data_IF_085625023489
#
_entry.id   IF_085625023489
#
_cell.length_a   1.000
_cell.length_b   1.000
_cell.length_c   1.000
_cell.angle_alpha   90.00
_cell.angle_beta   90.00
_cell.angle_gamma   90.00
#
_symmetry.space_group_name_H-M   'P 1'
#
loop_
_entity.id
_entity.type
_entity.pdbx_description
1 polymer ?
#
# COMPACT_ATOMS: atom_id res chain seq x y z
N UNK A 1 22.43 0.66 13.11
CA UNK A 1 22.28 -0.62 12.24
C UNK A 1 21.69 -0.21 11.38
N UNK A 2 22.08 -0.97 9.74
CA UNK A 2 21.18 -0.92 8.34
C UNK A 2 19.63 -1.68 8.47
N UNK A 3 18.45 -1.46 8.79
CA UNK A 3 17.59 -2.38 8.55
C UNK A 3 18.21 -2.61 6.92
N UNK A 4 18.39 -3.75 6.86
CA UNK A 4 17.79 -4.57 5.55
C UNK A 4 16.22 -4.90 5.46
N UNK A 5 15.53 -3.60 5.12
CA UNK A 5 14.26 -4.09 5.19
C UNK A 5 14.20 -4.33 3.20
N UNK A 6 14.48 -5.70 3.19
CA UNK A 6 13.95 -5.93 1.70
C UNK A 6 12.33 -5.59 1.51
N UNK A 7 12.30 -5.03 0.59
CA UNK A 7 11.29 -4.45 0.30
C UNK A 7 10.79 -5.45 -0.96
N UNK A 8 9.68 -5.84 -0.47
CA UNK A 8 8.92 -6.85 -1.63
C UNK A 8 8.25 -6.66 -2.49
N UNK A 9 7.76 -7.44 -3.65
CA UNK A 9 7.19 -7.18 -4.77
C UNK A 9 5.38 -7.67 -3.51
N UNK A 10 4.46 -7.00 -3.93
CA UNK A 10 3.34 -7.39 -3.20
C UNK A 10 2.27 -7.30 -5.03
N UNK A 11 1.36 -8.28 -4.44
CA UNK A 11 0.20 -8.22 -5.65
C UNK A 11 -1.09 -8.52 -4.99
N UNK A 12 -1.75 -7.15 -5.16
CA UNK A 12 -3.49 -7.27 -4.86
C UNK A 12 -4.03 -7.57 -5.69
N UNK A 13 -5.04 -8.35 -5.48
CA UNK A 13 -5.90 -9.16 -6.19
C UNK A 13 -7.65 -8.55 -5.66
N UNK A 14 -8.27 -8.17 -6.65
CA UNK A 14 -9.67 -7.92 -5.90
C UNK A 14 -10.67 -7.60 -6.92
N UNK A 15 -11.86 -8.88 -7.01
CA UNK A 15 -12.68 -8.65 -8.08
C UNK A 15 -11.84 -9.41 -9.06
N UNK A 16 -12.12 -8.74 -10.55
CA UNK A 16 -11.19 -9.91 -11.20
C UNK A 16 -9.76 -8.72 -11.80
N UNK A 17 -9.72 -8.00 -11.39
CA UNK A 17 -8.19 -7.03 -11.05
C UNK A 17 -7.26 -7.38 -10.58
N UNK A 18 -5.89 -7.38 -10.91
CA UNK A 18 -4.88 -7.57 -10.43
C UNK A 18 -3.74 -6.77 -10.61
N UNK A 19 -2.98 -6.02 -9.75
CA UNK A 19 -1.93 -4.93 -9.77
C UNK A 19 -1.37 -5.73 -9.17
N UNK A 20 0.45 -5.37 -9.55
CA UNK A 20 1.86 -5.60 -9.04
C UNK A 20 2.10 -4.17 -8.21
N UNK A 21 2.40 -4.41 -7.23
CA UNK A 21 3.56 -3.09 -6.79
C UNK A 21 4.68 -3.87 -6.46
N UNK A 22 6.02 -3.02 -6.36
CA UNK A 22 7.28 -3.21 -5.96
C UNK A 22 7.61 -1.58 -5.28
N UNK A 23 8.33 -2.03 -3.91
CA UNK A 23 8.38 -0.14 -3.33
C UNK A 23 9.73 -0.23 -4.07
N UNK A 24 10.66 -0.22 -5.26
CA UNK A 24 11.98 0.42 -5.53
C UNK A 24 12.15 1.77 -5.03
N UNK A 25 13.58 1.80 -4.39
CA UNK A 25 14.14 3.40 -3.86
C UNK A 25 13.47 4.34 -4.91
N UNK A 26 13.70 4.15 -6.78
CA UNK A 26 12.77 5.02 -7.43
C UNK A 26 11.89 5.36 -7.40
N UNK A 27 10.86 4.24 -7.35
CA UNK A 27 9.92 4.58 -7.20
C UNK A 27 9.38 5.37 -6.07
N UNK A 28 9.88 4.93 -4.57
CA UNK A 28 9.56 5.46 -3.49
C UNK A 28 10.03 6.64 -3.52
N UNK A 29 11.05 7.48 -4.21
CA UNK A 29 11.80 9.14 -4.77
C UNK A 29 10.86 9.81 -5.45
N UNK A 30 10.28 9.00 -6.38
CA UNK A 30 9.08 9.37 -7.16
C UNK A 30 7.84 9.84 -6.79
N UNK A 31 6.61 8.69 -5.89
CA UNK A 31 6.28 9.37 -4.62
C UNK A 31 6.49 10.38 -3.49
N UNK A 32 7.32 10.33 -3.05
CA UNK A 32 7.77 11.58 -2.68
C UNK A 32 7.84 12.62 -3.08
N UNK A 33 8.27 12.79 -4.21
CA UNK A 33 8.72 13.85 -5.24
C UNK A 33 7.27 14.25 -5.83
N UNK A 34 6.27 13.54 -6.09
CA UNK A 34 4.91 13.80 -6.43
C UNK A 34 3.76 14.03 -5.69
N UNK A 35 3.92 13.70 -4.40
CA UNK A 35 3.35 13.96 -3.14
C UNK A 35 3.51 15.22 -2.13
N UNK A 36 5.30 14.97 -2.24
CA UNK A 36 5.76 16.30 -0.99
C UNK A 36 5.95 15.65 0.04
N UNK A 37 5.54 14.30 0.22
CA UNK A 37 6.04 13.55 1.50
C UNK A 37 7.04 12.82 1.79
N UNK A 38 7.35 12.35 2.68
CA UNK A 38 8.08 11.35 2.77
C UNK A 38 7.24 9.58 2.54
N UNK A 39 7.71 8.98 1.31
CA UNK A 39 7.21 7.93 1.04
C UNK A 39 6.99 7.08 2.03
N UNK A 40 7.58 6.90 3.25
CA UNK A 40 7.55 5.61 4.28
C UNK A 40 6.12 6.69 5.45
N UNK A 41 5.95 7.41 5.18
CA UNK A 41 4.89 8.60 6.32
C UNK A 41 4.05 8.44 5.54
N UNK A 42 3.46 8.94 4.26
CA UNK A 42 2.70 8.54 3.11
C UNK A 42 2.05 7.00 3.18
N UNK A 43 3.22 6.21 3.37
CA UNK A 43 2.42 4.61 3.31
C UNK A 43 2.07 4.65 4.97
N UNK A 44 2.47 5.12 5.93
CA UNK A 44 2.31 4.99 6.90
C UNK A 44 0.11 5.75 7.54
N UNK A 45 0.29 6.45 6.37
CA UNK A 45 -0.85 7.60 6.73
C UNK A 45 -1.89 7.35 5.66
N UNK A 46 -1.71 6.42 4.52
CA UNK A 46 -2.79 6.05 3.18
C UNK A 46 -3.90 5.57 3.75
N UNK A 47 -4.74 6.03 4.12
CA UNK A 47 -6.00 5.83 4.62
C UNK A 47 -7.18 6.14 3.75
N UNK A 48 -6.71 7.04 2.89
CA UNK A 48 -7.88 7.35 1.46
C UNK A 48 -7.75 7.13 0.49
N UNK A 49 -9.15 6.41 -0.29
CA UNK A 49 -8.88 6.06 -1.70
C UNK A 49 -7.86 6.99 -2.52
N UNK A 50 -8.00 8.20 -2.71
CA UNK A 50 -7.02 9.02 -3.88
C UNK A 50 -5.32 8.98 -3.23
N UNK A 51 -5.41 8.80 -2.48
CA UNK A 51 -3.73 8.18 -1.36
C UNK A 51 -3.01 6.85 -2.19
N UNK A 52 -4.11 5.74 -1.68
CA UNK A 52 -3.90 4.45 -2.17
C UNK A 52 -3.92 4.53 -3.81
N UNK A 53 -4.51 5.44 -4.51
CA UNK A 53 -4.58 5.54 -5.78
C UNK A 53 -3.23 5.93 -6.54
N UNK A 54 -2.62 6.90 -5.45
CA UNK A 54 -1.20 7.57 -5.91
C UNK A 54 -0.30 6.62 -5.88
N UNK A 55 -0.45 6.10 -4.51
CA UNK A 55 1.21 5.07 -4.33
C UNK A 55 0.70 3.70 -5.12
N UNK A 56 -0.08 3.66 -5.26
CA UNK A 56 -0.34 2.11 -6.60
C UNK A 56 0.21 2.71 -8.20
N UNK A 57 0.32 3.80 -8.23
CA UNK A 57 -0.23 4.44 -9.27
C UNK A 57 1.90 4.25 -9.55
N UNK A 58 2.10 4.77 -8.55
CA UNK A 58 3.70 4.98 -8.71
C UNK A 58 4.37 3.92 -7.95
N UNK A 59 3.58 2.89 -7.59
CA UNK A 59 4.54 1.73 -6.91
C UNK A 59 4.81 0.36 -8.34
N UNK A 60 3.43 0.60 -8.91
CA UNK A 60 3.17 -0.80 -10.09
C UNK A 60 4.20 -0.96 -11.09
N UNK A 61 3.92 -2.32 -10.74
CA UNK A 61 5.15 -3.23 -11.90
C UNK A 61 4.51 -4.00 -12.78
N UNK A 62 5.19 -3.83 -14.05
CA UNK A 62 4.75 -4.83 -15.15
C UNK A 62 2.93 -4.44 -15.70
N UNK A 63 2.51 -3.49 -14.81
CA UNK A 63 0.97 -3.22 -15.11
C UNK A 63 1.81 -1.72 -15.60
N UNK A 64 0.32 -1.20 -16.61
CA UNK A 64 0.84 0.38 -17.28
C UNK A 64 -0.87 0.87 -16.56
N UNK A 65 -1.58 0.90 -15.62
CA UNK A 65 -2.93 1.48 -14.96
C UNK A 65 -3.03 2.63 -15.08
N UNK A 66 -3.91 4.11 -15.36
CA UNK A 66 -3.95 4.86 -15.22
C UNK A 66 -4.08 5.16 -13.82
N UNK A 67 -4.02 6.31 -13.24
CA UNK A 67 -4.69 6.94 -11.88
C UNK A 67 -6.36 6.39 -11.72
N UNK A 68 -7.15 6.97 -13.10
CA UNK A 68 -8.30 6.28 -13.20
C UNK A 68 -8.76 5.39 -13.01
N UNK A 69 -8.27 4.49 -13.84
CA UNK A 69 -8.31 3.39 -14.08
C UNK A 69 -8.12 2.01 -12.65
N UNK A 70 -7.07 2.34 -11.81
CA UNK A 70 -6.84 1.93 -10.17
C UNK A 70 -8.10 2.35 -9.59
N UNK A 71 -8.39 3.67 -9.57
CA UNK A 71 -9.02 3.93 -9.05
C UNK A 71 -10.89 3.15 -8.85
N UNK A 72 -11.11 3.30 -10.27
CA UNK A 72 -12.12 2.89 -10.51
C UNK A 72 -12.15 1.07 -10.29
N UNK A 73 -10.77 0.82 -10.32
CA UNK A 73 -10.83 -1.06 -10.45
C UNK A 73 -10.97 -1.54 -9.05
N UNK A 74 -10.43 -0.79 -8.14
CA UNK A 74 -9.93 -0.73 -6.60
C UNK A 74 -10.23 0.04 -5.49
N UNK A 75 -10.86 1.08 -6.09
CA UNK A 75 -11.06 1.80 -5.26
C UNK A 75 -12.61 2.95 -4.88
N UNK A 76 -13.10 2.70 -6.25
CA UNK A 76 -14.23 3.67 -6.33
C UNK A 76 -15.44 3.00 -5.68
N UNK A 77 -15.85 2.37 -5.49
CA UNK A 77 -16.87 1.44 -4.50
C UNK A 77 -16.27 1.59 -3.45
N UNK A 78 -16.92 2.77 -2.83
CA UNK A 78 -17.16 3.30 -1.66
C UNK A 78 -17.36 1.95 -0.41
N UNK A 79 -18.09 1.29 -1.15
CA UNK A 79 -18.46 -0.49 0.15
C UNK A 79 -17.23 -1.03 0.17
N UNK A 80 -16.44 -0.97 -0.96
CA UNK A 80 -15.10 -2.15 -0.66
C UNK A 80 -14.20 -1.58 0.79
N UNK A 81 -14.65 0.15 1.41
CA UNK A 81 -13.69 -0.29 2.60
C UNK A 81 -14.58 -0.42 3.38
N UNK A 82 -15.38 -1.07 3.33
CA UNK A 82 -16.51 -1.56 4.80
C UNK A 82 -16.60 -2.72 4.44
N UNK A 83 -15.62 -3.66 3.15
CA UNK A 83 -15.35 -4.96 3.51
C UNK A 83 -13.98 -5.44 4.07
N UNK A 84 -14.64 -6.13 5.05
CA UNK A 84 -13.59 -7.08 5.40
C UNK A 84 -12.74 -8.12 4.62
N UNK A 85 -12.89 -8.64 3.54
CA UNK A 85 -11.89 -9.21 2.54
C UNK A 85 -11.16 -8.13 1.73
N UNK A 86 -11.41 -6.94 1.38
CA UNK A 86 -11.20 -5.84 0.95
C UNK A 86 -9.79 -5.21 1.80
N UNK A 87 -9.96 -4.90 2.87
CA UNK A 87 -9.03 -4.82 4.01
C UNK A 87 -8.29 -5.62 4.22
N UNK A 88 -8.60 -7.15 4.55
CA UNK A 88 -7.42 -7.32 4.91
C UNK A 88 -6.59 -8.23 3.54
N UNK A 89 -6.75 -7.86 2.12
CA UNK A 89 -5.89 -8.18 1.44
C UNK A 89 -5.11 -6.95 0.91
N UNK A 90 -5.85 -5.71 1.42
CA UNK A 90 -4.97 -4.47 1.80
C UNK A 90 -3.70 -4.81 2.70
N UNK A 91 -4.40 -4.73 3.64
CA UNK A 91 -3.50 -5.37 5.25
C UNK A 91 -2.19 -6.18 4.79
N UNK A 92 -2.87 -7.26 4.00
CA UNK A 92 -1.83 -8.16 3.39
C UNK A 92 -0.68 -7.63 2.51
N UNK A 93 -0.79 -6.75 1.54
CA UNK A 93 -0.11 -6.33 0.76
C UNK A 93 0.58 -5.33 1.15
N UNK A 94 0.39 -4.46 2.13
CA UNK A 94 1.64 -3.63 2.50
C UNK A 94 2.30 -4.65 3.47
N UNK A 95 1.92 -5.80 4.64
CA UNK A 95 2.84 -6.82 4.93
C UNK A 95 3.44 -7.37 4.03
N UNK A 96 3.23 -7.48 2.57
CA UNK A 96 4.45 -8.28 1.76
C UNK A 96 5.52 -6.87 1.34
N UNK A 97 5.24 -6.08 0.89
CA UNK A 97 5.75 -4.91 0.75
C UNK A 97 6.86 -4.20 1.45
N UNK A 98 5.99 -4.05 2.54
CA UNK A 98 7.12 -3.92 3.77
C UNK A 98 8.05 -4.37 4.35
N UNK A 99 7.89 -6.34 4.01
CA UNK A 99 9.21 -6.59 4.59
C UNK A 99 8.52 -6.94 5.93
N UNK A 100 9.34 -7.90 6.50
CA UNK A 100 9.17 -8.95 7.60
C UNK A 100 9.30 -7.75 8.69
N UNK A 101 9.82 -7.11 8.99
CA UNK A 101 10.41 -5.77 9.39
C UNK A 101 9.51 -4.75 9.75
N UNK A 102 8.94 -4.55 8.90
CA UNK A 102 8.10 -2.84 9.09
C UNK A 102 6.70 -3.66 9.34
N UNK A 103 6.24 -4.97 9.27
CA UNK A 103 4.74 -5.52 9.38
C UNK A 103 4.86 -5.64 10.67
N UNK A 104 5.79 -5.83 11.92
CA UNK A 104 5.87 -5.61 12.95
C UNK A 104 5.52 -4.36 13.05
N UNK A 105 6.24 -3.17 12.87
CA UNK A 105 6.13 -1.87 13.28
C UNK A 105 4.33 -1.72 13.14
N UNK A 106 3.93 -2.04 11.77
CA UNK A 106 2.13 -2.14 10.97
C UNK A 106 1.20 -2.55 12.27
N UNK A 107 2.05 -3.38 12.91
CA UNK A 107 1.04 -4.15 14.32
C UNK A 107 0.57 -3.20 15.19
N UNK A 108 -0.71 -2.92 14.98
CA UNK A 108 -1.62 -1.49 15.72
C UNK A 108 -0.74 -1.97 17.07
N UNK A 109 -0.37 -1.01 17.76
CA UNK A 109 -0.50 -0.98 18.95
C UNK A 109 -1.74 -1.49 20.12
N UNK A 110 -2.21 -2.62 20.07
CA UNK A 110 -2.68 -3.44 20.80
C UNK A 110 -2.37 -4.07 21.70
N UNK A 111 -2.17 -3.35 22.72
CA UNK A 111 -1.92 -3.29 24.30
C UNK A 111 -1.57 -2.71 25.39
N UNK A 112 -2.44 -1.36 24.57
CA UNK A 112 -3.03 -0.84 26.10
C UNK A 112 -4.24 -0.90 25.82
N UNK A 113 -4.16 -1.86 27.46
CA UNK A 113 -5.78 -1.70 28.14
C UNK A 113 -6.01 -2.92 28.60
N UNK A 114 -5.77 -3.59 29.37
CA UNK A 114 -6.17 -4.34 30.38
C UNK A 114 -5.95 -5.44 31.51
N UNK A 115 -5.17 -5.19 32.34
CA UNK A 115 -5.35 -5.66 33.65
C UNK A 115 -4.34 -5.10 34.62
#
# INVERSE_FOLDING_TARGET
MALKSRLGTGVFQFDDNEIKLLPSLDRLKNLSEATGEEALDYMANCGHPMRLTELFFHLQTGSAYTREEIYAAFFGKLGNFEDEEFNAALMTLFSQMAGKDLAEAIKPATDTQKK
#
